data_IF_084091350305
#
_entry.id   IF_084091350305
#
_cell.length_a   1.000
_cell.length_b   1.000
_cell.length_c   1.000
_cell.angle_alpha   90.00
_cell.angle_beta   90.00
_cell.angle_gamma   90.00
#
_symmetry.space_group_name_H-M   'P 1'
#
loop_
_entity.id
_entity.type
_entity.pdbx_description
1 polymer ?
#
# COMPACT_ATOMS: atom_id res chain seq x y z
N UNK A 1 -5.89 -8.35 1.17
CA UNK A 1 -4.36 -7.42 0.43
C UNK A 1 -4.07 -7.97 -0.53
N UNK A 2 -4.66 -9.12 -1.03
CA UNK A 2 -4.25 -10.38 -1.89
C UNK A 2 -4.33 -9.61 -3.16
N UNK A 3 -5.03 -8.48 -3.26
CA UNK A 3 -5.25 -7.66 -4.71
C UNK A 3 -4.04 -7.04 -5.59
N UNK A 4 -4.60 -6.17 -6.06
CA UNK A 4 -3.92 -5.36 -6.89
C UNK A 4 -2.50 -4.95 -5.67
N UNK A 5 -1.40 -5.32 -6.14
CA UNK A 5 0.00 -4.52 -6.04
C UNK A 5 0.14 -2.71 -5.77
N UNK A 6 -0.08 -2.15 -6.84
CA UNK A 6 -0.50 -0.95 -7.40
C UNK A 6 -0.92 -0.07 -6.53
N UNK A 7 -1.97 -0.41 -6.60
CA UNK A 7 -3.19 0.62 -6.00
C UNK A 7 -2.38 0.20 -4.04
N UNK A 8 -2.37 -0.69 -3.85
CA UNK A 8 -1.61 -0.86 -2.06
C UNK A 8 -0.73 -0.07 -2.06
N UNK A 9 0.00 0.12 -2.76
CA UNK A 9 1.73 0.92 -2.80
C UNK A 9 1.04 2.61 -2.77
N UNK A 10 0.26 2.62 -3.89
CA UNK A 10 0.01 3.77 -3.80
C UNK A 10 -1.03 4.36 -2.75
N UNK A 11 -1.17 3.74 -2.16
CA UNK A 11 -1.85 4.38 -1.05
C UNK A 11 -1.02 4.36 0.35
N UNK A 12 -0.10 4.04 -0.02
CA UNK A 12 0.90 3.95 1.57
C UNK A 12 1.66 5.06 0.92
N UNK A 13 1.95 5.72 -0.36
CA UNK A 13 2.63 6.34 -1.24
C UNK A 13 1.89 8.06 -0.96
N UNK A 14 0.77 7.87 -1.30
CA UNK A 14 0.41 9.20 -1.54
C UNK A 14 -0.90 9.50 -0.41
N UNK A 15 -1.15 8.41 0.60
CA UNK A 15 -2.06 8.23 1.56
C UNK A 15 -3.77 8.31 0.92
N UNK A 16 -4.27 8.30 1.99
CA UNK A 16 -5.99 8.63 1.50
C UNK A 16 -6.75 9.57 2.29
N UNK A 17 -7.65 9.56 1.74
CA UNK A 17 -8.99 10.60 2.19
C UNK A 17 -10.12 10.48 1.64
N UNK A 18 -11.15 10.51 2.57
CA UNK A 18 -12.46 10.63 2.35
C UNK A 18 -12.98 8.94 2.53
N UNK A 19 -14.11 8.64 2.65
CA UNK A 19 -14.84 7.84 3.16
C UNK A 19 -14.36 6.14 2.21
N UNK A 20 -14.12 5.48 2.96
CA UNK A 20 -13.59 4.00 2.04
C UNK A 20 -14.74 3.19 3.14
N UNK A 21 -15.35 2.36 2.10
CA UNK A 21 -16.59 1.29 2.87
C UNK A 21 -15.32 -0.37 2.66
N UNK A 22 -15.10 -0.76 4.23
CA UNK A 22 -14.37 -2.22 4.23
C UNK A 22 -14.80 -2.93 4.83
N UNK A 23 -15.19 -3.92 4.63
CA UNK A 23 -16.35 -5.01 4.53
C UNK A 23 -17.53 -4.68 5.34
N UNK A 24 -18.40 -4.07 4.39
CA UNK A 24 -19.58 -3.18 5.13
C UNK A 24 -19.37 -2.00 6.27
N UNK A 25 -18.18 -1.71 6.74
CA UNK A 25 -18.19 -0.58 7.51
C UNK A 25 -17.78 1.15 6.83
N UNK A 26 -17.97 1.75 6.93
CA UNK A 26 -17.87 3.32 6.60
C UNK A 26 -16.67 3.74 7.54
N UNK A 27 -15.39 3.97 7.14
CA UNK A 27 -14.23 4.48 7.32
C UNK A 27 -13.69 5.66 6.95
N UNK A 28 -14.10 6.91 7.69
CA UNK A 28 -13.73 8.24 7.35
C UNK A 28 -12.66 8.88 7.58
N UNK A 29 -11.70 7.89 7.85
CA UNK A 29 -10.31 8.74 8.27
C UNK A 29 -9.46 8.54 7.24
N UNK A 30 -8.32 9.91 7.40
CA UNK A 30 -7.56 10.00 7.06
C UNK A 30 -6.18 9.62 7.49
N UNK A 31 -5.64 8.59 6.18
CA UNK A 31 -4.46 8.01 6.20
C UNK A 31 -3.12 9.17 5.50
N UNK A 32 -2.20 9.52 6.30
CA UNK A 32 -1.00 10.39 5.82
C UNK A 32 -0.89 9.38 4.73
N UNK A 33 0.11 10.49 4.27
CA UNK A 33 1.23 9.48 2.95
C UNK A 33 2.43 9.24 3.88
N UNK A 34 3.10 8.45 3.63
CA UNK A 34 4.33 7.47 3.97
C UNK A 34 5.29 7.94 2.93
N UNK A 35 5.15 8.52 2.15
CA UNK A 35 6.46 9.09 0.64
C UNK A 35 7.36 9.14 1.74
N UNK A 36 7.83 9.32 2.99
CA UNK A 36 8.81 9.69 3.32
C UNK A 36 9.69 8.43 3.15
N UNK A 37 9.25 7.16 3.70
CA UNK A 37 10.05 5.74 3.75
C UNK A 37 10.27 5.45 2.62
N UNK A 38 11.62 4.69 2.63
CA UNK A 38 12.54 4.41 1.52
C UNK A 38 11.83 3.21 0.75
N UNK A 39 11.92 2.91 -0.70
CA UNK A 39 11.11 2.08 -0.91
C UNK A 39 11.27 0.52 -1.13
N UNK A 40 12.42 0.63 -0.11
CA UNK A 40 12.92 -0.65 0.16
C UNK A 40 11.82 -1.14 1.74
N UNK A 41 11.90 -0.10 2.84
CA UNK A 41 11.05 -0.25 3.71
C UNK A 41 9.53 -0.50 2.97
N UNK A 42 9.27 0.04 2.33
CA UNK A 42 7.85 0.17 1.76
C UNK A 42 7.47 -1.43 1.31
N UNK A 43 8.60 -2.07 0.21
CA UNK A 43 8.54 -2.73 0.00
C UNK A 43 8.19 -4.28 0.91
N UNK A 44 8.83 -4.37 2.44
CA UNK A 44 9.48 -5.16 3.00
C UNK A 44 8.03 -4.55 4.27
N UNK A 45 7.38 -3.60 4.44
CA UNK A 45 6.20 -3.87 5.15
C UNK A 45 4.93 -4.16 4.14
N UNK A 46 5.23 -3.78 2.79
CA UNK A 46 3.80 -4.45 2.05
C UNK A 46 3.99 -5.82 1.82
N UNK A 47 4.82 -6.23 1.61
CA UNK A 47 5.44 -7.73 1.93
C UNK A 47 4.65 -9.15 2.45
N UNK A 48 5.02 -8.54 4.31
CA UNK A 48 4.95 -8.82 5.75
C UNK A 48 3.05 -8.86 5.69
N UNK A 49 2.70 -7.50 5.41
CA UNK A 49 0.84 -7.51 5.09
C UNK A 49 0.43 -8.37 4.22
N UNK A 50 1.30 -8.69 2.91
CA UNK A 50 0.80 -9.70 2.18
C UNK A 50 0.62 -11.23 2.68
N UNK A 51 1.88 -11.61 3.14
CA UNK A 51 1.61 -13.02 3.47
C UNK A 51 1.37 -12.99 5.36
N UNK A 52 0.53 -12.14 5.99
CA UNK A 52 0.41 -12.40 7.37
C UNK A 52 -1.10 -11.95 6.99
N UNK A 53 -1.62 -12.33 8.93
CA UNK A 53 -3.29 -11.75 8.58
C UNK A 53 -3.64 -13.11 7.68
N UNK A 54 -3.46 -14.31 7.92
CA UNK A 54 -4.02 -14.94 6.71
C UNK A 54 -4.01 -15.00 5.50
N UNK A 55 -3.17 -13.86 4.71
CA UNK A 55 -3.10 -13.75 3.48
C UNK A 55 -1.94 -14.44 3.01
N UNK A 56 -2.11 -14.84 1.16
CA UNK A 56 -1.40 -15.42 0.40
C UNK A 56 -1.12 -15.07 -0.69
N UNK A 57 -0.28 -13.91 -0.95
CA UNK A 57 0.44 -13.52 -2.12
C UNK A 57 1.56 -12.93 -2.12
N UNK A 58 1.69 -12.89 -3.54
CA UNK A 58 3.25 -12.57 -3.73
C UNK A 58 3.56 -11.14 -3.29
N UNK A 59 4.69 -11.04 -3.08
CA UNK A 59 5.89 -10.03 -2.21
C UNK A 59 6.07 -8.94 -3.21
N UNK A 60 5.87 -7.66 -2.24
CA UNK A 60 6.38 -6.35 -3.22
C UNK A 60 7.62 -6.07 -3.20
N UNK A 61 8.17 -6.04 -4.53
CA UNK A 61 9.97 -5.80 -4.67
C UNK A 61 9.64 -4.01 -4.58
N UNK A 62 11.00 -3.09 -4.02
CA UNK A 62 11.52 -2.74 -4.14
C UNK A 62 11.37 -1.58 -5.47
N UNK A 63 11.79 -2.24 -6.86
CA UNK A 63 11.51 -2.13 -7.97
C UNK A 63 9.81 -1.48 -8.29
N UNK A 64 8.65 -2.26 -7.69
CA UNK A 64 7.56 -1.99 -8.28
C UNK A 64 7.27 -0.99 -7.00
N UNK A 65 7.76 -0.51 -5.89
CA UNK A 65 8.05 0.58 -5.33
C UNK A 65 8.28 1.58 -5.92
N UNK A 66 9.65 1.60 -6.54
CA UNK A 66 10.37 3.11 -7.27
C UNK A 66 9.86 3.27 -8.56
N UNK A 67 8.96 2.47 -9.23
CA UNK A 67 8.03 2.60 -10.05
C UNK A 67 7.31 3.00 -10.17
N UNK A 68 6.09 2.80 -9.52
CA UNK A 68 5.05 3.33 -8.76
C UNK A 68 4.87 5.22 -7.80
N UNK A 69 6.37 5.51 -7.57
CA UNK A 69 6.83 6.38 -6.97
C UNK A 69 6.93 7.52 -8.57
N UNK A 70 7.61 7.00 -8.98
CA UNK A 70 8.26 8.02 -10.55
C UNK A 70 6.78 7.89 -11.62
N UNK A 71 5.36 7.08 -11.41
CA UNK A 71 4.87 6.91 -12.35
C UNK A 71 3.86 8.52 -12.30
N UNK A 72 4.12 8.91 -11.27
CA UNK A 72 3.39 10.55 -10.80
C UNK A 72 4.00 11.49 -10.41
N UNK A 73 5.64 11.26 -10.74
CA UNK A 73 6.41 12.52 -10.61
C UNK A 73 6.42 13.11 -11.90
#
# INVERSE_FOLDING_TARGET
VTGDKTRLIGLTLDGMEGGALVNGETYNNIMPQHSFLTDQEIAEVLTYIRGSFGNSASAVTEEEVRRRRNLYE
#
